data_IF_728963540446
#
_entry.id   IF_728963540446
#
_cell.length_a   1.000
_cell.length_b   1.000
_cell.length_c   1.000
_cell.angle_alpha   90.00
_cell.angle_beta   90.00
_cell.angle_gamma   90.00
#
_symmetry.space_group_name_H-M   'P 1'
#
loop_
_entity.id
_entity.type
_entity.pdbx_description
1 polymer ?
#
# COMPACT_ATOMS: atom_id res chain seq x y z
N UNK A 1 -25.19 7.54 31.73
CA UNK A 1 -24.98 5.97 30.84
C UNK A 1 -24.19 5.73 30.20
N UNK A 2 -23.29 5.05 31.21
CA UNK A 2 -22.25 3.74 30.57
C UNK A 2 -22.15 2.70 29.92
N UNK A 3 -21.60 2.93 29.20
CA UNK A 3 -21.73 1.45 28.07
C UNK A 3 -21.32 0.49 28.33
N UNK A 4 -21.92 -0.61 28.61
CA UNK A 4 -21.76 -1.84 29.01
C UNK A 4 -20.74 -2.74 28.70
N UNK A 5 -20.00 -3.69 29.32
CA UNK A 5 -18.73 -3.93 29.36
C UNK A 5 -18.76 -5.01 28.11
N UNK A 6 -20.41 -5.58 27.62
CA UNK A 6 -20.45 -6.09 26.71
C UNK A 6 -20.88 -5.53 25.45
N UNK A 7 -20.94 -4.07 25.30
CA UNK A 7 -21.56 -3.28 24.17
C UNK A 7 -19.77 -2.96 23.92
N UNK A 8 -18.89 -2.67 25.01
CA UNK A 8 -17.40 -2.17 24.22
C UNK A 8 -16.89 -3.19 23.85
N UNK A 9 -16.74 -4.52 24.04
CA UNK A 9 -16.60 -6.12 23.48
C UNK A 9 -17.03 -6.12 22.16
N UNK A 10 -18.52 -6.19 22.27
CA UNK A 10 -18.68 -6.24 20.63
C UNK A 10 -18.58 -4.91 19.54
N UNK A 11 -18.11 -3.67 20.17
CA UNK A 11 -17.75 -3.06 19.30
C UNK A 11 -16.14 -3.16 18.77
N UNK A 12 -15.49 -3.38 19.68
CA UNK A 12 -13.73 -3.94 19.43
C UNK A 12 -13.65 -4.89 18.47
N UNK A 13 -14.44 -6.09 18.49
CA UNK A 13 -14.81 -7.12 17.51
C UNK A 13 -14.93 -6.75 16.26
N UNK A 14 -16.20 -5.81 16.21
CA UNK A 14 -16.79 -5.12 14.83
C UNK A 14 -15.34 -4.69 14.02
N UNK A 15 -14.76 -4.01 15.03
CA UNK A 15 -13.21 -3.08 14.58
C UNK A 15 -12.46 -4.22 14.34
N UNK A 16 -12.30 -5.02 14.69
CA UNK A 16 -10.91 -5.94 14.65
C UNK A 16 -11.35 -6.43 12.36
N UNK A 17 -13.02 -7.17 12.63
CA UNK A 17 -13.29 -7.65 11.33
C UNK A 17 -13.36 -6.85 10.06
N UNK A 18 -13.53 -5.16 10.57
CA UNK A 18 -13.43 -3.98 9.30
C UNK A 18 -11.85 -3.71 9.37
N UNK A 19 -11.28 -3.85 10.18
CA UNK A 19 -9.96 -3.61 9.98
C UNK A 19 -8.73 -4.02 9.23
N UNK A 20 -8.85 -5.46 9.07
CA UNK A 20 -8.35 -6.60 8.55
C UNK A 20 -7.73 -6.39 7.13
N UNK A 21 -8.79 -5.43 5.95
CA UNK A 21 -8.81 -5.21 4.78
C UNK A 21 -8.46 -4.62 3.76
N UNK A 22 -7.66 -3.41 4.45
CA UNK A 22 -7.14 -2.25 3.84
C UNK A 22 -5.54 -2.02 3.96
N UNK A 23 -4.86 -2.14 5.11
CA UNK A 23 -3.50 -1.69 4.93
C UNK A 23 -2.42 -2.46 4.40
N UNK A 24 -2.62 -4.31 4.06
CA UNK A 24 -2.06 -4.63 3.45
C UNK A 24 -2.51 -4.62 1.73
N UNK A 25 -2.82 -3.11 1.10
CA UNK A 25 -2.85 -3.33 -0.14
C UNK A 25 -1.39 -3.54 -0.47
N UNK A 26 -1.48 -5.36 -0.62
CA UNK A 26 -0.88 -6.30 -1.86
C UNK A 26 -1.26 -6.17 -3.01
N UNK A 27 -0.80 -4.95 -3.42
CA UNK A 27 0.06 -4.35 -4.80
C UNK A 27 1.04 -5.16 -5.03
N UNK A 28 1.09 -5.14 -5.94
CA UNK A 28 2.31 -5.46 -6.39
C UNK A 28 3.52 -4.58 -6.38
N UNK A 29 4.67 -4.37 -5.63
CA UNK A 29 6.08 -3.18 -5.40
C UNK A 29 5.66 -2.47 -6.22
N UNK A 30 5.21 -1.16 -6.64
CA UNK A 30 5.13 -0.11 -7.43
C UNK A 30 6.30 0.92 -6.97
N UNK A 31 7.56 1.15 -7.73
CA UNK A 31 7.93 1.87 -7.66
C UNK A 31 7.89 3.13 -8.58
N UNK A 32 8.04 4.23 -7.69
CA UNK A 32 7.93 5.49 -8.40
C UNK A 32 9.37 6.02 -9.65
N UNK A 33 8.93 6.43 -10.61
CA UNK A 33 10.20 6.90 -11.71
C UNK A 33 10.66 8.29 -11.27
N UNK A 34 11.69 8.14 -11.16
CA UNK A 34 12.51 10.06 -10.39
C UNK A 34 12.26 10.81 -11.03
N UNK A 35 12.45 10.83 -12.79
CA UNK A 35 11.93 11.79 -14.06
C UNK A 35 10.86 11.61 -14.01
N UNK A 36 9.59 11.00 -14.48
CA UNK A 36 8.82 10.92 -14.66
C UNK A 36 7.45 11.60 -13.25
N UNK A 37 7.71 10.88 -12.09
CA UNK A 37 6.75 10.27 -11.11
C UNK A 37 5.70 9.38 -11.49
N UNK A 38 5.92 8.63 -12.72
CA UNK A 38 4.65 7.62 -12.76
C UNK A 38 5.15 6.46 -11.94
N UNK A 39 4.03 5.60 -11.36
CA UNK A 39 4.01 4.42 -11.12
C UNK A 39 4.23 3.11 -11.63
N UNK A 40 5.46 2.47 -11.94
CA UNK A 40 5.41 1.36 -12.55
C UNK A 40 5.62 -0.25 -11.89
N UNK A 41 5.67 -1.03 -12.38
CA UNK A 41 6.33 -2.42 -11.91
C UNK A 41 7.83 -2.68 -11.65
N UNK A 42 7.86 -3.54 -10.73
CA UNK A 42 9.33 -4.12 -10.72
C UNK A 42 9.91 -4.44 -12.29
N UNK A 43 8.88 -4.66 -12.96
CA UNK A 43 9.59 -5.54 -14.10
C UNK A 43 9.21 -4.58 -15.23
N UNK A 44 8.68 -3.48 -15.14
CA UNK A 44 8.65 -2.18 -16.06
C UNK A 44 9.17 -1.30 -16.18
N UNK A 45 10.68 -1.20 -15.10
CA UNK A 45 11.50 -0.31 -15.40
C UNK A 45 13.01 -0.69 -14.61
N UNK A 46 14.27 -0.08 -14.48
CA UNK A 46 15.60 -0.22 -13.82
C UNK A 46 15.36 0.28 -12.37
N UNK A 47 15.44 0.02 -11.36
CA UNK A 47 14.64 0.12 -9.65
C UNK A 47 16.90 -0.36 -8.92
N UNK A 48 17.58 0.74 -8.57
CA UNK A 48 18.86 0.69 -8.39
C UNK A 48 18.72 1.47 -6.84
N UNK A 49 19.45 0.95 -6.36
CA UNK A 49 19.80 1.43 -5.07
C UNK A 49 19.15 3.24 -4.56
N UNK A 50 19.86 3.76 -5.67
CA UNK A 50 19.86 5.27 -5.70
C UNK A 50 18.54 5.98 -6.69
N UNK A 51 18.28 4.99 -7.47
CA UNK A 51 17.29 5.72 -8.41
C UNK A 51 16.01 4.47 -9.44
N UNK A 52 15.22 5.03 -9.02
CA UNK A 52 13.93 3.97 -9.91
C UNK A 52 13.58 4.92 -11.02
N UNK A 53 13.33 4.41 -12.23
CA UNK A 53 13.80 5.15 -13.58
C UNK A 53 12.25 3.36 -14.30
N UNK A 54 11.83 4.38 -14.52
CA UNK A 54 10.58 3.48 -15.76
C UNK A 54 11.52 3.20 -16.92
N UNK A 55 10.98 1.89 -17.53
CA UNK A 55 11.33 1.48 -18.98
C UNK A 55 11.44 2.87 -20.23
N UNK A 56 10.50 3.63 -20.06
CA UNK A 56 10.28 4.51 -21.24
C UNK A 56 11.30 6.10 -21.10
N UNK A 57 11.51 6.10 -19.20
CA UNK A 57 12.95 7.03 -18.85
C UNK A 57 14.08 6.35 -18.64
N UNK A 58 14.46 5.21 -19.33
CA UNK A 58 15.56 4.28 -19.04
C UNK A 58 15.66 4.54 -20.39
N UNK A 59 15.03 4.48 -21.55
CA UNK A 59 15.10 4.65 -22.93
C UNK A 59 15.17 3.13 -23.55
N UNK A 60 14.65 2.03 -23.31
CA UNK A 60 14.48 0.91 -23.90
C UNK A 60 13.02 1.15 -25.13
#
# INVERSE_FOLDING_TARGET
>A
MSFTEEERAAWHAARRRGSAATIDAEGPPRHVCLHCGNAFGVNEGTVTEEAALCDVCNGD
#
